data_IF_804165383711
#
_entry.id   IF_804165383711
#
_cell.length_a   1.000
_cell.length_b   1.000
_cell.length_c   1.000
_cell.angle_alpha   90.00
_cell.angle_beta   90.00
_cell.angle_gamma   90.00
#
_symmetry.space_group_name_H-M   'P 1'
#
loop_
_entity.id
_entity.type
_entity.pdbx_description
1 polymer ?
#
# COMPACT_ATOMS: atom_id res chain seq x y z
N UNK A 1 26.17 -7.91 -3.15
CA UNK A 1 25.72 -7.40 -2.06
C UNK A 1 26.52 -8.18 -0.95
N UNK A 2 27.30 -7.30 -0.29
CA UNK A 2 28.43 -7.88 1.24
C UNK A 2 27.90 -8.34 2.61
N UNK A 3 26.20 -9.36 1.51
CA UNK A 3 25.85 -9.78 2.46
C UNK A 3 25.14 -9.80 3.96
N UNK A 4 25.51 -8.43 3.89
CA UNK A 4 24.91 -7.10 5.09
C UNK A 4 23.73 -6.88 5.02
N UNK A 5 22.79 -6.53 5.12
CA UNK A 5 21.27 -5.94 5.02
C UNK A 5 21.62 -4.35 4.84
N UNK A 6 21.60 -3.74 3.89
CA UNK A 6 21.33 -2.31 4.06
C UNK A 6 20.17 -1.93 5.34
N UNK A 7 21.09 -1.10 6.14
CA UNK A 7 19.78 -0.88 7.40
C UNK A 7 19.41 0.54 7.29
N UNK A 8 17.73 0.05 6.42
CA UNK A 8 16.81 1.12 6.46
C UNK A 8 16.06 1.39 7.61
N UNK A 9 17.07 1.67 8.45
CA UNK A 9 16.50 2.35 10.25
C UNK A 9 16.45 4.04 10.28
N UNK A 10 15.15 4.50 10.72
CA UNK A 10 14.46 5.30 10.34
C UNK A 10 14.61 6.31 11.83
N UNK A 11 15.26 5.54 13.23
CA UNK A 11 15.42 5.50 14.50
C UNK A 11 14.22 6.73 14.89
N UNK A 12 14.82 7.96 15.49
CA UNK A 12 13.90 8.83 16.45
C UNK A 12 13.15 9.73 15.16
N UNK A 13 14.69 10.35 14.29
CA UNK A 13 14.39 11.10 13.47
C UNK A 13 14.81 11.23 11.54
N UNK A 14 13.99 11.13 10.72
CA UNK A 14 14.82 11.55 9.56
C UNK A 14 14.25 12.96 8.78
N UNK A 15 15.13 13.03 8.20
CA UNK A 15 15.12 14.62 7.54
C UNK A 15 15.18 14.05 6.21
N UNK A 16 14.18 14.14 5.18
CA UNK A 16 14.18 14.06 3.50
C UNK A 16 14.35 15.21 3.08
N UNK A 17 15.28 15.34 2.10
CA UNK A 17 15.66 16.75 1.30
C UNK A 17 15.14 16.36 0.01
N UNK A 18 14.87 17.63 -0.78
CA UNK A 18 14.84 17.02 -2.04
C UNK A 18 16.10 16.38 -2.58
N UNK A 19 16.14 15.38 -3.65
CA UNK A 19 17.42 15.07 -3.71
C UNK A 19 17.21 15.43 -5.54
N UNK A 20 16.15 15.87 -6.02
CA UNK A 20 16.76 16.00 -7.65
C UNK A 20 16.88 17.79 -7.80
N UNK A 21 17.38 18.39 -8.86
CA UNK A 21 17.68 19.86 -8.44
C UNK A 21 16.84 20.69 -8.81
N UNK A 22 15.70 20.24 -9.83
CA UNK A 22 14.32 21.17 -9.63
C UNK A 22 13.84 20.71 -7.99
N UNK A 23 13.92 20.54 -7.25
CA UNK A 23 12.81 20.26 -6.48
C UNK A 23 13.51 21.30 -5.65
N UNK A 24 14.84 21.70 -5.20
CA UNK A 24 15.90 22.82 -4.45
C UNK A 24 14.99 24.15 -4.22
N UNK A 25 14.82 24.33 -5.76
CA UNK A 25 13.91 25.91 -6.24
C UNK A 25 13.07 25.74 -5.50
N UNK A 26 11.93 24.76 -5.60
CA UNK A 26 10.59 25.22 -4.95
C UNK A 26 10.80 25.29 -3.38
N UNK A 27 11.68 23.94 -3.20
CA UNK A 27 11.42 23.63 -1.58
C UNK A 27 12.11 25.44 -0.88
N UNK A 28 12.61 25.52 -1.51
CA UNK A 28 13.60 27.42 -1.03
C UNK A 28 12.55 28.11 -0.96
N UNK A 29 11.74 28.45 -1.99
CA UNK A 29 10.57 29.23 -1.98
C UNK A 29 10.11 28.70 -0.75
N UNK A 30 9.56 27.70 -0.83
CA UNK A 30 8.16 27.33 -0.06
C UNK A 30 8.93 27.80 1.68
N UNK A 31 10.13 27.43 1.54
CA UNK A 31 10.59 27.89 2.90
C UNK A 31 10.60 29.21 3.45
N UNK A 32 10.94 30.22 2.61
CA UNK A 32 10.58 31.67 2.50
C UNK A 32 9.10 32.30 2.19
N UNK A 33 8.24 31.52 1.31
CA UNK A 33 6.63 32.23 2.06
C UNK A 33 6.45 31.89 3.39
N UNK A 34 6.92 30.58 3.88
CA UNK A 34 6.47 29.98 4.79
C UNK A 34 7.05 31.07 6.31
N UNK A 35 8.38 31.27 6.09
CA UNK A 35 8.61 32.65 7.17
C UNK A 35 7.74 33.81 6.80
N UNK A 36 7.88 34.49 5.19
CA UNK A 36 7.09 35.68 5.61
C UNK A 36 5.68 35.39 5.91
N UNK A 37 5.04 34.55 5.23
CA UNK A 37 3.72 34.22 5.22
C UNK A 37 3.36 33.79 6.93
N UNK A 38 4.18 33.25 7.54
CA UNK A 38 4.06 32.95 9.24
C UNK A 38 3.87 34.57 10.18
N UNK A 39 4.63 35.41 9.84
CA UNK A 39 4.25 36.69 10.23
C UNK A 39 2.99 37.83 9.79
N UNK A 40 3.50 37.42 8.58
CA UNK A 40 2.46 38.52 7.92
C UNK A 40 0.82 37.92 7.22
N UNK A 41 0.77 36.91 6.39
CA UNK A 41 -0.40 36.42 6.45
C UNK A 41 -0.52 34.74 6.08
N UNK A 42 -1.74 34.24 6.53
CA UNK A 42 -1.60 32.90 6.69
C UNK A 42 -1.74 32.11 5.33
N UNK A 43 -2.30 32.55 4.85
CA UNK A 43 -2.40 31.86 3.39
C UNK A 43 -1.29 31.64 2.37
N UNK A 44 0.02 32.45 3.07
CA UNK A 44 1.19 33.08 2.53
C UNK A 44 2.46 31.34 3.13
N UNK A 45 1.27 31.56 4.32
CA UNK A 45 2.54 30.37 5.41
C UNK A 45 1.67 28.80 5.36
N UNK A 46 0.38 28.74 4.57
CA UNK A 46 -0.21 27.56 4.15
C UNK A 46 0.47 27.40 2.94
N UNK A 47 0.48 27.92 1.75
CA UNK A 47 1.04 27.78 0.49
C UNK A 47 2.46 27.43 0.49
N UNK A 48 3.57 28.41 1.33
CA UNK A 48 4.72 27.79 1.44
C UNK A 48 4.61 26.51 2.30
N UNK A 49 4.27 25.85 3.12
CA UNK A 49 4.02 24.57 3.94
C UNK A 49 3.63 23.32 2.73
N UNK A 50 2.02 23.67 2.07
CA UNK A 50 2.45 23.13 0.67
C UNK A 50 3.26 22.45 0.10
N UNK A 51 4.04 23.73 -0.71
CA UNK A 51 5.08 23.77 -1.32
C UNK A 51 6.17 23.04 -0.86
N UNK A 52 6.79 23.23 0.32
CA UNK A 52 7.75 22.23 2.00
C UNK A 52 7.16 20.77 1.57
N UNK A 53 6.14 20.39 1.47
CA UNK A 53 5.54 19.23 1.75
C UNK A 53 5.10 18.10 0.64
N UNK A 54 5.32 19.01 -0.77
CA UNK A 54 4.98 18.25 -2.10
C UNK A 54 6.21 18.07 -2.84
N UNK A 55 7.35 18.37 -2.12
CA UNK A 55 8.77 18.88 -2.39
C UNK A 55 9.62 17.71 -1.48
N UNK A 56 9.83 17.78 -0.44
CA UNK A 56 10.29 16.71 0.28
C UNK A 56 9.39 15.19 -0.03
N UNK A 57 10.68 14.35 -0.44
CA UNK A 57 10.36 13.13 -0.51
C UNK A 57 10.00 12.12 0.64
N UNK A 58 9.40 11.12 0.29
CA UNK A 58 9.57 10.00 1.43
C UNK A 58 11.43 9.96 1.84
N UNK A 59 11.11 9.35 3.50
CA UNK A 59 12.78 9.16 3.97
C UNK A 59 13.50 8.03 3.52
N UNK A 60 12.54 7.14 3.02
CA UNK A 60 13.74 6.09 2.41
C UNK A 60 13.84 6.54 0.96
N UNK A 61 13.20 7.12 0.00
CA UNK A 61 13.02 7.13 -0.88
C UNK A 61 14.24 7.39 -1.87
N UNK A 62 15.17 8.33 -1.23
CA UNK A 62 17.00 8.20 -1.91
C UNK A 62 17.20 6.98 -1.62
N UNK A 63 17.67 6.24 -0.80
CA UNK A 63 18.10 5.14 -0.15
C UNK A 63 17.37 4.14 -1.06
N UNK A 64 16.39 3.97 -1.82
CA UNK A 64 15.27 2.99 -2.15
C UNK A 64 15.65 3.12 -3.99
N UNK A 65 15.96 4.62 -4.36
CA UNK A 65 16.45 4.70 -5.31
C UNK A 65 17.41 4.10 -5.79
N UNK A 66 19.08 4.52 -4.96
CA UNK A 66 20.03 4.15 -4.71
C UNK A 66 20.67 2.81 -4.85
N UNK A 67 20.08 1.82 -3.92
CA UNK A 67 19.70 0.43 -3.86
C UNK A 67 19.08 0.12 -5.23
N UNK A 68 17.95 0.25 -5.51
CA UNK A 68 17.42 -0.09 -7.02
C UNK A 68 18.54 0.11 -8.35
N UNK A 69 18.75 1.61 -8.15
CA UNK A 69 20.18 1.71 -9.29
C UNK A 69 21.22 0.88 -9.43
N UNK A 70 21.88 0.27 -8.07
CA UNK A 70 22.87 -0.97 -7.94
C UNK A 70 22.10 -1.60 -8.05
N UNK A 71 21.30 -2.53 -7.76
CA UNK A 71 20.64 -3.50 -8.33
C UNK A 71 20.42 -4.13 -9.96
N UNK A 72 19.99 -3.07 -10.45
CA UNK A 72 19.41 -3.08 -11.85
C UNK A 72 20.69 -3.17 -13.00
N UNK A 73 22.39 -2.61 -12.07
CA UNK A 73 23.17 -2.90 -12.96
C UNK A 73 23.31 -4.19 -14.20
N UNK A 74 22.92 -4.05 -15.60
CA UNK A 74 22.97 -5.03 -16.46
C UNK A 74 24.36 -5.83 -16.25
N UNK A 75 25.69 -4.69 -16.05
CA UNK A 75 26.71 -5.74 -15.96
C UNK A 75 26.90 -6.92 -14.75
N UNK A 76 26.17 -6.30 -13.45
CA UNK A 76 26.92 -7.12 -12.31
C UNK A 76 25.48 -8.68 -12.61
N UNK A 77 24.38 -8.73 -12.68
CA UNK A 77 23.20 -9.25 -13.15
C UNK A 77 23.74 -10.29 -14.33
N UNK A 78 24.36 -9.51 -15.32
CA UNK A 78 25.01 -10.81 -16.00
C UNK A 78 26.23 -11.60 -15.64
N UNK A 79 27.03 -10.82 -15.06
CA UNK A 79 27.92 -11.51 -14.27
C UNK A 79 27.15 -13.05 -13.39
N UNK A 80 26.81 -12.02 -12.74
CA UNK A 80 25.44 -13.29 -11.48
C UNK A 80 25.14 -14.30 -12.11
N UNK A 81 24.45 -14.32 -13.53
CA UNK A 81 23.89 -15.16 -14.07
C UNK A 81 24.85 -16.48 -14.69
N UNK A 82 26.18 -15.44 -15.03
CA UNK A 82 27.29 -15.78 -15.26
C UNK A 82 27.91 -17.20 -14.37
N UNK A 83 28.22 -16.61 -13.65
CA UNK A 83 28.53 -17.34 -12.32
C UNK A 83 27.63 -18.93 -11.75
N UNK A 84 26.48 -18.75 -12.26
CA UNK A 84 25.52 -19.81 -12.70
C UNK A 84 25.29 -20.81 -13.65
N UNK A 85 26.49 -20.22 -14.67
CA UNK A 85 26.06 -21.12 -16.36
C UNK A 85 24.80 -20.76 -16.92
N UNK A 86 24.21 -19.59 -16.99
CA UNK A 86 23.06 -19.53 -17.05
C UNK A 86 23.16 -18.08 -17.98
N UNK A 87 22.72 -17.63 -19.13
CA UNK A 87 22.56 -15.72 -19.66
C UNK A 87 21.58 -15.10 -18.84
N UNK A 88 21.92 -14.03 -18.62
CA UNK A 88 21.42 -13.03 -17.90
C UNK A 88 19.61 -13.08 -18.05
N UNK A 89 19.13 -13.04 -19.55
CA UNK A 89 18.42 -13.20 -19.89
C UNK A 89 17.19 -14.44 -19.64
N UNK A 90 17.93 -15.35 -19.44
CA UNK A 90 17.16 -16.77 -19.24
C UNK A 90 17.47 -16.86 -17.40
N UNK A 91 18.15 -16.68 -16.70
CA UNK A 91 18.34 -16.46 -15.31
C UNK A 91 17.67 -15.59 -14.35
N UNK A 92 17.50 -14.46 -14.87
CA UNK A 92 16.57 -13.23 -14.76
C UNK A 92 15.27 -13.46 -15.30
N UNK A 93 13.86 -13.08 -14.75
CA UNK A 93 12.59 -12.79 -14.64
C UNK A 93 12.32 -11.70 -15.98
N UNK A 94 11.58 -11.51 -17.26
CA UNK A 94 11.68 -10.21 -17.45
C UNK A 94 10.88 -9.27 -16.53
N UNK A 95 11.40 -7.71 -16.65
CA UNK A 95 10.49 -6.38 -16.10
C UNK A 95 9.24 -6.43 -15.72
N UNK A 96 8.32 -6.90 -16.83
CA UNK A 96 6.93 -7.23 -16.40
C UNK A 96 6.79 -8.90 -16.92
N UNK A 97 6.04 -9.46 -16.18
CA UNK A 97 5.24 -11.01 -16.84
C UNK A 97 4.50 -10.52 -17.73
N UNK A 98 3.66 -8.99 -17.75
CA UNK A 98 2.51 -9.13 -18.64
C UNK A 98 2.94 -7.78 -19.78
N UNK A 99 4.08 -7.40 -19.91
CA UNK A 99 4.30 -6.40 -20.56
C UNK A 99 3.59 -4.84 -20.09
N UNK A 100 3.02 -4.76 -19.29
CA UNK A 100 2.20 -3.89 -18.29
C UNK A 100 3.05 -2.97 -17.57
N UNK A 101 3.29 -2.10 -17.76
CA UNK A 101 4.21 -1.10 -16.75
C UNK A 101 3.07 -0.74 -15.59
N UNK A 102 2.88 -1.40 -14.62
CA UNK A 102 2.32 -0.85 -13.80
C UNK A 102 2.47 -1.73 -12.29
N UNK A 103 3.14 -0.95 -11.46
CA UNK A 103 4.16 -1.23 -10.46
C UNK A 103 3.88 -0.87 -9.34
N UNK A 104 2.50 -1.83 -8.59
CA UNK A 104 2.58 -1.83 -6.88
C UNK A 104 2.63 -3.30 -6.46
N UNK A 105 2.25 -4.36 -7.52
CA UNK A 105 2.34 -5.62 -6.99
C UNK A 105 3.55 -6.41 -8.07
N UNK A 106 4.38 -6.01 -8.72
CA UNK A 106 5.60 -6.42 -9.09
C UNK A 106 6.79 -6.27 -8.66
N UNK A 107 8.09 -7.13 -9.25
CA UNK A 107 8.97 -7.21 -8.23
C UNK A 107 9.96 -5.90 -8.63
N UNK A 108 10.41 -5.20 -7.23
CA UNK A 108 11.66 -4.10 -7.93
C UNK A 108 13.29 -4.36 -8.02
N UNK A 109 13.52 -5.55 -7.65
CA UNK A 109 14.73 -6.11 -8.36
C UNK A 109 14.46 -7.46 -8.81
N UNK A 110 15.67 -8.05 -9.61
CA UNK A 110 15.56 -8.98 -10.56
C UNK A 110 14.74 -10.54 -9.80
N UNK A 111 14.23 -11.14 -9.58
CA UNK A 111 13.55 -12.47 -9.41
C UNK A 111 14.03 -13.20 -10.23
N UNK A 112 14.61 -14.54 -9.39
CA UNK A 112 14.61 -15.62 -10.14
C UNK A 112 14.07 -16.27 -11.90
N UNK A 113 14.00 -16.83 -12.82
CA UNK A 113 13.10 -17.09 -13.84
C UNK A 113 13.03 -18.79 -13.67
N UNK A 114 11.56 -19.38 -14.20
CA UNK A 114 11.31 -20.67 -14.11
C UNK A 114 12.67 -21.68 -14.58
N UNK A 115 13.15 -21.14 -15.70
CA UNK A 115 14.26 -21.85 -15.89
C UNK A 115 15.42 -22.50 -14.82
N UNK A 116 15.43 -21.25 -13.72
CA UNK A 116 16.30 -21.52 -12.70
C UNK A 116 15.50 -22.23 -11.84
N UNK A 117 14.57 -22.29 -11.14
CA UNK A 117 14.00 -23.45 -10.26
C UNK A 117 14.33 -24.45 -10.25
N UNK A 118 14.42 -25.56 -8.81
CA UNK A 118 14.72 -26.98 -8.46
C UNK A 118 13.63 -27.38 -8.45
N UNK A 119 13.23 -27.65 -10.19
CA UNK A 119 12.22 -28.54 -10.63
C UNK A 119 12.43 -29.94 -9.55
N UNK A 120 13.14 -30.51 -9.06
CA UNK A 120 13.64 -32.20 -9.02
C UNK A 120 12.79 -31.84 -7.34
N UNK A 121 13.71 -30.93 -6.30
CA UNK A 121 13.05 -30.43 -5.18
C UNK A 121 12.78 -29.11 -4.96
N UNK A 122 11.69 -29.10 -5.45
CA UNK A 122 10.74 -28.12 -4.89
C UNK A 122 11.22 -27.43 -3.59
N UNK A 123 11.17 -28.05 -2.60
CA UNK A 123 11.44 -27.82 -1.36
C UNK A 123 12.57 -27.18 -0.73
N UNK A 124 13.86 -27.70 -1.09
CA UNK A 124 15.21 -27.20 -1.15
C UNK A 124 15.06 -26.06 -1.53
N UNK A 125 16.58 -25.31 -1.07
CA UNK A 125 17.39 -24.22 -1.62
C UNK A 125 17.37 -23.89 -2.97
N UNK A 126 17.05 -22.75 -3.46
CA UNK A 126 17.68 -22.98 -5.28
C UNK A 126 19.04 -23.01 -4.91
N UNK A 127 19.86 -23.25 -6.25
CA UNK A 127 21.08 -24.52 -6.31
C UNK A 127 22.08 -22.96 -6.48
N UNK A 128 21.45 -21.45 -6.40
CA UNK A 128 22.75 -20.67 -6.42
C UNK A 128 23.13 -20.29 -4.80
N UNK A 129 21.93 -21.01 -4.09
CA UNK A 129 21.94 -20.44 -2.47
C UNK A 129 22.15 -19.80 -1.78
N UNK A 130 20.96 -18.61 -2.42
CA UNK A 130 21.20 -17.13 -2.01
C UNK A 130 19.78 -16.95 -2.01
N UNK A 131 19.58 -16.03 -0.77
CA UNK A 131 18.07 -15.53 -0.94
C UNK A 131 17.81 -14.71 -2.21
N UNK A 132 16.56 -14.32 -2.18
CA UNK A 132 15.96 -13.45 -2.94
C UNK A 132 16.26 -12.32 -2.52
N UNK A 133 16.46 -11.38 -3.79
CA UNK A 133 17.28 -9.96 -3.31
C UNK A 133 16.31 -8.75 -2.51
N UNK A 134 14.58 -8.98 -2.79
CA UNK A 134 14.05 -8.58 -1.93
C UNK A 134 13.53 -9.19 -0.66
N UNK A 135 14.30 -10.12 -0.69
CA UNK A 135 14.29 -10.55 0.99
C UNK A 135 14.17 -10.06 2.39
N UNK A 136 13.49 -9.48 2.92
CA UNK A 136 13.67 -8.58 4.20
C UNK A 136 15.29 -8.72 4.66
N UNK A 137 15.90 -10.33 4.65
CA UNK A 137 17.08 -10.46 5.34
C UNK A 137 18.22 -9.49 4.54
N UNK A 138 18.12 -9.39 2.71
CA UNK A 138 18.92 -9.03 2.07
C UNK A 138 18.77 -7.42 1.68
N UNK A 139 17.85 -6.96 2.23
CA UNK A 139 16.96 -5.34 1.89
C UNK A 139 17.03 -4.63 3.30
N UNK A 140 17.10 -5.44 4.28
CA UNK A 140 16.68 -5.26 5.72
C UNK A 140 15.29 -4.72 5.37
N UNK A 141 14.83 -4.92 7.17
CA UNK A 141 13.05 -4.86 6.80
C UNK A 141 13.21 -2.88 7.54
N UNK A 142 12.56 -2.04 6.74
CA UNK A 142 12.71 -0.39 6.77
C UNK A 142 11.82 -0.53 8.12
N UNK A 143 12.55 0.33 8.83
CA UNK A 143 11.49 0.74 10.18
C UNK A 143 11.50 2.07 10.14
N UNK A 144 10.06 2.71 10.18
CA UNK A 144 9.38 4.14 9.94
C UNK A 144 10.11 5.31 11.16
N UNK A 145 10.35 5.95 10.39
CA UNK A 145 11.41 6.88 11.57
C UNK A 145 9.71 7.42 12.10
N UNK A 146 10.12 7.64 13.80
CA UNK A 146 9.00 8.16 14.68
C UNK A 146 8.54 9.73 14.28
N UNK A 147 9.94 10.36 13.87
CA UNK A 147 9.53 11.73 13.39
C UNK A 147 9.73 11.86 12.19
N UNK A 148 9.56 12.70 11.14
CA UNK A 148 9.95 13.34 9.84
C UNK A 148 9.72 14.52 9.47
N UNK A 149 10.21 15.01 8.78
CA UNK A 149 10.53 16.39 8.01
C UNK A 149 8.96 16.75 8.11
N UNK A 150 8.44 15.51 7.56
CA UNK A 150 6.80 15.96 6.63
C UNK A 150 5.97 16.59 8.39
N UNK A 151 6.29 15.39 9.28
CA UNK A 151 6.07 15.44 10.63
C UNK A 151 5.89 17.08 10.96
N UNK A 152 7.27 17.74 10.76
CA UNK A 152 7.13 18.92 11.24
C UNK A 152 6.71 20.30 10.66
N UNK A 153 6.50 19.64 9.25
CA UNK A 153 5.58 20.85 8.39
C UNK A 153 3.83 20.84 8.92
N UNK A 154 3.47 19.68 9.55
CA UNK A 154 2.16 19.54 9.62
C UNK A 154 2.11 20.36 11.16
N UNK A 155 2.96 19.99 12.02
CA UNK A 155 3.27 20.90 13.41
C UNK A 155 3.15 22.37 13.18
N UNK A 156 4.03 22.62 12.05
CA UNK A 156 4.21 24.37 11.94
C UNK A 156 3.04 24.76 11.55
N UNK A 157 2.09 23.92 10.53
CA UNK A 157 0.50 24.10 10.01
C UNK A 157 -0.47 24.80 11.49
N UNK A 158 0.01 23.19 12.15
CA UNK A 158 -0.97 23.51 13.40
C UNK A 158 -0.73 24.80 14.32
N UNK A 159 0.64 24.87 14.16
CA UNK A 159 1.26 26.06 15.44
C UNK A 159 0.33 27.47 14.15
N UNK A 160 0.43 27.68 12.98
CA UNK A 160 0.00 28.58 11.83
C UNK A 160 -1.40 28.59 12.63
N UNK A 161 -2.25 27.79 12.33
CA UNK A 161 -3.28 27.67 12.76
C UNK A 161 -3.79 27.92 13.79
N UNK A 162 -3.25 28.22 14.80
CA UNK A 162 -3.31 27.98 16.55
C UNK A 162 -3.33 29.67 16.23
N UNK A 163 -1.79 29.70 16.13
CA UNK A 163 -1.47 31.74 15.98
C UNK A 163 -2.65 32.44 15.01
N UNK A 164 -2.68 32.42 14.08
CA UNK A 164 -3.56 33.20 13.23
C UNK A 164 -4.75 33.19 13.80
N UNK A 165 -5.80 32.16 14.36
CA UNK A 165 -7.18 31.88 14.53
C UNK A 165 -7.32 32.59 15.72
N UNK A 166 -6.11 32.75 17.04
CA UNK A 166 -6.40 33.49 17.70
C UNK A 166 -6.29 34.61 17.61
N UNK A 167 -5.59 35.26 16.37
CA UNK A 167 -5.11 36.62 16.28
C UNK A 167 -6.40 37.14 15.50
N UNK A 168 -7.57 36.10 14.62
CA UNK A 168 -8.39 36.71 13.89
C UNK A 168 -9.64 36.24 14.93
N UNK A 169 -10.05 35.60 16.09
CA UNK A 169 -10.96 35.59 17.27
C UNK A 169 -10.64 36.78 17.82
N UNK A 170 -9.59 37.71 18.55
CA UNK A 170 -8.94 38.16 19.04
C UNK A 170 -9.94 39.47 18.67
N UNK A 171 -9.47 39.74 17.19
CA UNK A 171 -9.37 40.90 16.22
C UNK A 171 -10.95 41.20 15.26
N UNK A 172 -11.32 39.83 14.82
CA UNK A 172 -12.87 40.14 14.75
C UNK A 172 -13.81 39.96 15.19
N UNK A 173 -14.02 38.77 16.61
CA UNK A 173 -14.96 37.97 17.08
C UNK A 173 -14.57 38.40 18.55
N UNK A 174 -14.13 39.76 19.37
CA UNK A 174 -14.78 39.65 20.69
C UNK A 174 -16.16 40.03 20.46
N UNK A 175 -17.08 40.36 20.04
CA UNK A 175 -18.18 40.62 19.48
C UNK A 175 -19.19 39.17 19.71
N UNK A 176 -18.98 38.40 18.40
CA UNK A 176 -19.33 37.12 18.04
C UNK A 176 -18.98 36.06 19.05
N UNK A 177 -17.61 35.96 19.65
CA UNK A 177 -17.64 35.28 21.03
C UNK A 177 -18.75 35.55 22.22
N UNK A 178 -18.92 37.02 22.10
CA UNK A 178 -20.10 37.61 23.37
C UNK A 178 -21.25 37.03 22.52
N UNK A 179 -21.27 37.52 21.14
CA UNK A 179 -23.01 36.98 20.68
C UNK A 179 -23.27 35.33 20.41
N UNK A 180 -22.36 34.73 20.53
CA UNK A 180 -22.28 33.06 20.73
C UNK A 180 -22.69 32.91 22.19
N UNK A 181 -22.01 33.01 22.82
CA UNK A 181 -22.28 33.34 24.57
C UNK A 181 -23.47 33.67 24.70
N UNK A 182 -23.52 34.79 24.46
CA UNK A 182 -25.05 35.33 25.03
C UNK A 182 -26.22 34.76 24.39
N UNK A 183 -25.93 34.35 23.23
CA UNK A 183 -27.07 32.76 22.18
C UNK A 183 -26.87 32.07 23.32
N UNK A 184 -25.88 31.04 23.52
CA UNK A 184 -25.89 29.84 24.72
C UNK A 184 -26.27 30.15 25.81
N UNK A 185 -26.04 31.51 26.42
CA UNK A 185 -26.86 32.01 27.95
C UNK A 185 -28.24 32.15 27.56
N UNK A 186 -28.55 32.99 26.37
CA UNK A 186 -30.25 33.36 25.89
C UNK A 186 -30.94 32.19 26.07
N UNK A 187 -30.29 30.89 24.91
CA UNK A 187 -30.62 30.07 25.09
C UNK A 187 -31.16 28.72 26.27
N UNK A 188 -29.92 29.36 27.24
CA UNK A 188 -29.87 28.06 28.61
C UNK A 188 -30.97 28.87 29.48
N UNK A 189 -31.42 29.87 29.13
CA UNK A 189 -32.58 30.43 30.08
C UNK A 189 -34.08 29.72 29.78
N UNK A 190 -34.21 29.10 28.72
CA UNK A 190 -35.13 27.86 28.35
C UNK A 190 -34.90 26.68 28.95
N UNK A 191 -35.02 26.01 29.72
CA UNK A 191 -34.85 24.82 30.33
C UNK A 191 -35.13 23.84 29.60
N UNK A 192 -35.92 23.97 28.78
CA UNK A 192 -36.52 22.67 27.73
C UNK A 192 -35.35 22.80 26.71
N UNK A 193 -35.03 23.66 25.62
CA UNK A 193 -34.30 24.06 24.83
C UNK A 193 -32.84 23.75 24.83
N UNK A 194 -32.45 24.73 25.75
CA UNK A 194 -30.87 24.47 26.98
C UNK A 194 -30.53 23.16 26.88
N UNK A 195 -31.63 22.36 27.50
CA UNK A 195 -31.04 20.71 27.12
C UNK A 195 -31.12 19.94 26.39
N UNK A 196 -32.47 20.18 25.17
CA UNK A 196 -32.35 19.76 24.09
C UNK A 196 -30.91 19.79 23.08
N UNK A 197 -30.55 21.08 22.99
CA UNK A 197 -29.51 22.22 22.64
C UNK A 197 -27.91 21.18 23.73
N UNK A 198 -27.57 21.10 24.66
CA UNK A 198 -26.58 20.73 25.26
C UNK A 198 -26.44 19.05 25.21
N UNK A 199 -27.29 18.06 25.18
CA UNK A 199 -27.76 17.13 24.83
C UNK A 199 -27.23 16.68 23.21
N UNK A 200 -27.78 17.20 22.14
CA UNK A 200 -27.36 17.23 20.54
C UNK A 200 -26.00 17.69 20.82
N UNK A 201 -25.32 18.33 21.09
CA UNK A 201 -23.69 18.98 21.25
C UNK A 201 -23.04 17.73 21.95
N UNK A 202 -23.50 17.50 23.22
CA UNK A 202 -22.86 15.77 23.78
C UNK A 202 -22.92 15.01 23.30
N UNK A 203 -23.85 14.57 21.95
CA UNK A 203 -23.99 13.45 21.40
C UNK A 203 -23.65 13.95 20.09
N UNK A 204 -23.27 14.67 19.60
CA UNK A 204 -22.17 15.26 18.71
C UNK A 204 -20.77 15.17 18.98
N UNK A 205 -20.30 15.18 19.69
CA UNK A 205 -19.19 15.15 20.44
C UNK A 205 -19.11 13.57 20.69
N UNK A 206 -19.44 13.43 21.52
CA UNK A 206 -19.81 11.40 21.56
C UNK A 206 -19.76 10.62 20.24
N UNK A 207 -20.56 10.85 19.52
CA UNK A 207 -20.06 10.31 17.94
C UNK A 207 -19.69 11.01 17.01
N UNK A 208 -18.56 12.39 16.88
CA UNK A 208 -17.61 12.35 16.48
C UNK A 208 -16.06 11.58 17.52
N UNK A 209 -16.19 11.63 18.72
CA UNK A 209 -15.04 11.26 19.30
C UNK A 209 -14.90 9.63 19.23
N UNK A 210 -15.95 8.83 18.86
CA UNK A 210 -15.95 7.45 18.77
C UNK A 210 -15.85 7.51 17.68
N UNK A 211 -16.11 8.16 16.41
CA UNK A 211 -15.23 8.26 15.05
C UNK A 211 -13.94 8.52 15.02
N UNK A 212 -13.63 9.23 15.51
CA UNK A 212 -11.92 9.39 15.77
C UNK A 212 -11.10 8.26 16.35
N UNK A 213 -11.89 7.56 17.41
CA UNK A 213 -11.14 6.93 18.09
C UNK A 213 -10.70 5.31 17.21
N UNK A 214 -11.87 5.27 16.80
CA UNK A 214 -12.18 4.31 15.91
C UNK A 214 -11.34 4.29 14.64
N UNK A 215 -11.32 5.52 14.03
CA UNK A 215 -10.19 5.61 12.93
C UNK A 215 -8.88 5.44 13.46
N UNK A 216 -8.63 6.06 14.63
CA UNK A 216 -7.36 5.92 15.20
C UNK A 216 -6.91 4.78 15.31
N UNK A 217 -7.82 3.58 15.91
CA UNK A 217 -7.80 2.30 16.11
C UNK A 217 -7.51 1.66 14.80
N UNK A 218 -8.00 2.06 13.86
CA UNK A 218 -8.02 1.39 12.19
C UNK A 218 -6.62 1.55 11.71
N UNK A 219 -6.20 3.20 12.25
CA UNK A 219 -4.92 3.75 11.71
C UNK A 219 -3.47 2.70 12.23
N UNK A 220 -3.77 2.38 14.04
CA UNK A 220 -2.82 1.73 14.80
C UNK A 220 -2.87 0.36 14.41
N UNK A 221 -3.63 -0.30 14.17
CA UNK A 221 -3.98 -1.97 13.72
C UNK A 221 -3.37 -2.00 12.41
N UNK A 222 -3.24 -1.08 11.59
CA UNK A 222 -2.52 -1.00 10.23
C UNK A 222 -0.82 -0.91 10.91
N UNK A 223 -0.49 -0.27 11.47
CA UNK A 223 0.89 -0.03 12.26
C UNK A 223 1.39 -1.47 13.09
N UNK A 224 0.67 -2.00 13.82
CA UNK A 224 1.16 -3.86 13.96
C UNK A 224 1.20 -4.56 13.23
N UNK A 225 0.98 -4.22 11.99
CA UNK A 225 1.73 -5.46 11.03
C UNK A 225 2.85 -5.14 10.92
N UNK A 226 4.23 -4.50 11.92
CA UNK A 226 5.32 -3.91 11.28
C UNK A 226 6.13 -4.53 12.11
N UNK A 227 5.62 -5.17 13.08
CA UNK A 227 6.65 -5.52 14.65
C UNK A 227 6.67 -7.48 14.34
N UNK A 228 6.25 -7.61 13.30
CA UNK A 228 7.04 -9.13 13.23
C UNK A 228 8.16 -9.35 12.28
N UNK A 229 9.06 -10.23 12.72
CA UNK A 229 10.22 -10.07 11.87
C UNK A 229 10.04 -11.05 11.06
N UNK A 230 9.86 -10.92 9.65
CA UNK A 230 9.80 -12.03 8.18
C UNK A 230 10.67 -13.16 8.74
N UNK A 231 10.27 -14.44 8.63
CA UNK A 231 10.65 -15.45 8.55
C UNK A 231 11.29 -16.20 7.49
N UNK A 232 12.52 -16.39 7.50
CA UNK A 232 13.15 -17.68 6.41
C UNK A 232 12.27 -18.85 6.24
N UNK A 233 12.04 -19.35 5.31
CA UNK A 233 11.17 -20.18 4.86
C UNK A 233 11.75 -21.37 5.60
N UNK A 234 13.19 -21.84 5.74
CA UNK A 234 14.23 -23.01 5.52
C UNK A 234 13.99 -23.09 7.33
N UNK A 235 13.36 -22.16 8.27
CA UNK A 235 13.66 -21.87 9.44
C UNK A 235 11.65 -21.24 10.01
N UNK A 236 10.97 -21.51 9.20
CA UNK A 236 9.90 -21.22 9.99
C UNK A 236 9.43 -22.27 10.94
N UNK A 237 8.83 -21.65 12.07
CA UNK A 237 8.40 -22.64 12.51
C UNK A 237 6.49 -22.48 13.02
N UNK A 238 6.24 -24.00 13.68
CA UNK A 238 4.65 -23.76 14.02
C UNK A 238 4.56 -22.61 14.64
N UNK A 239 3.01 -22.32 14.24
CA UNK A 239 2.35 -20.94 14.81
C UNK A 239 2.55 -19.46 13.72
N UNK A 240 2.13 -18.11 14.10
CA UNK A 240 2.11 -16.90 13.89
C UNK A 240 3.22 -17.18 12.52
N UNK A 241 3.69 -16.38 11.59
CA UNK A 241 4.90 -16.17 10.99
C UNK A 241 4.40 -15.54 9.76
N UNK A 242 5.54 -14.03 9.04
CA UNK A 242 5.49 -13.21 8.00
C UNK A 242 6.43 -13.99 7.35
N UNK A 243 6.59 -14.30 5.86
CA UNK A 243 6.78 -14.64 5.09
C UNK A 243 7.07 -13.77 3.63
N UNK A 244 7.64 -13.67 2.66
CA UNK A 244 8.08 -12.96 1.38
C UNK A 244 8.42 -14.52 0.83
N UNK A 245 8.17 -14.27 -0.45
CA UNK A 245 8.67 -15.03 -1.60
C UNK A 245 8.06 -15.06 -2.72
N UNK A 246 8.68 -15.79 -3.52
CA UNK A 246 8.28 -16.27 -5.05
C UNK A 246 7.07 -17.41 -5.44
N UNK A 247 5.94 -16.69 -6.03
CA UNK A 247 5.24 -17.67 -6.26
C UNK A 247 5.60 -18.95 -6.91
N UNK A 248 5.62 -20.26 -6.47
CA UNK A 248 6.07 -21.23 -7.17
C UNK A 248 5.29 -22.61 -7.63
N UNK A 249 5.44 -23.30 -8.85
CA UNK A 249 4.12 -24.48 -8.54
C UNK A 249 4.37 -25.58 -7.48
N UNK A 250 3.06 -25.67 -7.04
CA UNK A 250 2.60 -26.40 -5.97
C UNK A 250 2.82 -27.57 -6.51
N UNK A 251 2.18 -28.55 -5.82
CA UNK A 251 1.45 -29.85 -6.25
C UNK A 251 0.94 -30.10 -7.41
N UNK A 252 -0.31 -28.76 -7.08
CA UNK A 252 -1.47 -28.60 -8.21
C UNK A 252 -0.55 -27.67 -9.37
N UNK A 253 -1.24 -28.21 -10.51
CA UNK A 253 -0.66 -27.41 -11.92
C UNK A 253 -1.03 -26.19 -11.71
N UNK A 254 -0.44 -24.92 -12.14
CA UNK A 254 -1.24 -23.81 -12.31
C UNK A 254 -2.38 -23.73 -13.15
N UNK A 255 -3.43 -22.85 -12.79
CA UNK A 255 -4.74 -22.55 -13.57
C UNK A 255 -4.23 -22.03 -14.75
N UNK A 256 -5.41 -22.71 -16.00
CA UNK A 256 -5.61 -21.89 -16.69
C UNK A 256 -7.29 -21.36 -16.58
N UNK A 257 -7.26 -19.70 -16.30
CA UNK A 257 -8.55 -19.83 -16.34
C UNK A 257 -9.27 -19.18 -17.60
N UNK A 258 -10.61 -19.03 -17.44
CA UNK A 258 -11.76 -18.59 -18.31
C UNK A 258 -12.45 -17.57 -17.68
N UNK A 259 -12.15 -16.34 -17.74
CA UNK A 259 -13.40 -15.14 -17.06
C UNK A 259 -14.88 -15.57 -18.20
N UNK A 260 -15.73 -15.67 -16.99
CA UNK A 260 -16.77 -15.97 -17.18
C UNK A 260 -17.04 -16.95 -18.59
N UNK A 261 -16.48 -18.03 -18.42
CA UNK A 261 -16.59 -18.81 -19.14
C UNK A 261 -16.23 -18.29 -21.06
N UNK A 262 -15.58 -17.48 -21.01
CA UNK A 262 -15.84 -16.66 -22.21
C UNK A 262 -13.67 -17.46 -22.69
N UNK A 263 -13.75 -17.90 -23.76
CA UNK A 263 -12.15 -19.10 -24.21
C UNK A 263 -11.20 -17.09 -24.51
N UNK A 264 -11.92 -15.99 -24.79
CA UNK A 264 -11.56 -15.08 -25.56
C UNK A 264 -10.62 -14.23 -24.20
N UNK A 265 -11.40 -14.43 -23.15
CA UNK A 265 -10.77 -14.14 -21.67
C UNK A 265 -10.09 -15.03 -20.58
N UNK A 266 -9.11 -15.36 -21.30
CA UNK A 266 -8.09 -16.46 -20.48
C UNK A 266 -6.72 -16.25 -20.23
N UNK A 267 -6.55 -16.31 -18.85
CA UNK A 267 -5.54 -16.09 -18.11
C UNK A 267 -4.45 -17.33 -17.68
N UNK A 268 -3.27 -17.78 -18.16
CA UNK A 268 -2.68 -18.85 -17.58
C UNK A 268 -1.70 -18.71 -16.67
N UNK A 269 -1.27 -19.66 -15.85
CA UNK A 269 0.05 -19.86 -15.48
C UNK A 269 -0.62 -19.19 -13.54
N UNK A 270 -1.97 -18.94 -13.72
CA UNK A 270 -2.13 -18.38 -12.16
C UNK A 270 -2.41 -19.53 -11.56
N UNK A 271 -2.29 -19.05 -9.98
CA UNK A 271 -2.49 -20.00 -8.09
C UNK A 271 -3.69 -20.06 -7.90
N UNK A 272 -3.80 -18.43 -7.91
CA UNK A 272 -5.34 -17.84 -7.22
C UNK A 272 -5.31 -16.95 -7.69
N UNK A 273 -7.03 -16.31 -8.09
CA UNK A 273 -7.59 -15.39 -9.13
C UNK A 273 -8.70 -15.20 -7.77
N UNK A 274 -9.42 -13.72 -8.28
CA UNK A 274 -10.79 -13.01 -7.96
C UNK A 274 -11.25 -12.19 -9.32
N UNK A 275 -12.18 -12.83 -10.04
CA UNK A 275 -12.53 -11.58 -10.68
C UNK A 275 -13.83 -11.32 -10.36
N UNK A 276 -14.22 -9.90 -11.13
CA UNK A 276 -15.29 -9.32 -10.77
C UNK A 276 -15.30 -8.54 -12.56
N UNK A 277 -16.96 -9.06 -12.26
CA UNK A 277 -17.68 -8.07 -13.47
C UNK A 277 -18.48 -7.29 -13.17
N UNK A 278 -18.48 -5.67 -13.84
CA UNK A 278 -19.10 -4.58 -13.30
C UNK A 278 -19.84 -4.65 -14.72
N UNK A 279 -21.01 -4.11 -14.69
CA UNK A 279 -22.15 -3.15 -15.17
C UNK A 279 -21.93 -1.81 -15.32
N UNK A 280 -22.16 -1.15 -16.61
CA UNK A 280 -22.47 0.09 -16.56
C UNK A 280 -23.26 0.33 -16.97
N UNK A 281 -24.33 1.64 -16.64
CA UNK A 281 -25.72 1.90 -16.98
C UNK A 281 -25.28 2.35 -18.85
N UNK A 282 -26.66 2.51 -19.36
CA UNK A 282 -26.41 2.52 -20.95
C UNK A 282 -25.44 4.13 -21.75
N UNK A 283 -25.52 5.09 -20.61
CA UNK A 283 -24.41 6.00 -20.53
C UNK A 283 -22.83 5.64 -20.80
N UNK A 284 -22.38 4.59 -20.52
CA UNK A 284 -21.00 4.12 -20.56
C UNK A 284 -19.97 4.41 -20.06
N UNK A 285 -19.20 3.51 -20.15
CA UNK A 285 -17.40 3.77 -19.36
C UNK A 285 -17.16 4.54 -20.58
N UNK A 286 -17.93 5.96 -20.71
CA UNK A 286 -17.40 7.03 -21.67
C UNK A 286 -16.38 6.39 -22.87
N UNK A 287 -16.97 5.48 -23.72
CA UNK A 287 -16.21 5.47 -24.80
C UNK A 287 -16.50 6.37 -25.84
N UNK A 288 -15.73 7.55 -26.52
CA UNK A 288 -15.36 8.23 -27.68
C UNK A 288 -16.98 9.41 -27.85
N UNK A 289 -16.66 10.53 -27.00
CA UNK A 289 -17.19 11.83 -27.23
C UNK A 289 -16.32 12.69 -27.51
N UNK A 290 -16.03 12.50 -29.17
CA UNK A 290 -14.97 13.61 -29.60
C UNK A 290 -15.75 14.59 -30.06
N UNK A 291 -16.59 15.28 -28.71
CA UNK A 291 -17.08 16.70 -28.97
C UNK A 291 -15.87 17.91 -28.59
N UNK A 292 -15.80 18.43 -30.35
CA UNK A 292 -15.29 19.80 -30.40
C UNK A 292 -15.73 21.09 -29.40
N UNK A 293 -16.70 21.13 -29.39
CA UNK A 293 -17.05 21.98 -28.15
C UNK A 293 -16.81 22.08 -26.91
N UNK A 294 -16.44 20.34 -25.98
CA UNK A 294 -15.92 20.94 -24.84
C UNK A 294 -13.96 21.64 -25.36
N UNK A 295 -13.48 21.29 -26.34
CA UNK A 295 -12.24 22.19 -26.86
C UNK A 295 -12.35 23.37 -26.70
N UNK A 296 -13.11 24.27 -27.10
CA UNK A 296 -13.24 25.77 -27.00
C UNK A 296 -13.28 26.07 -25.72
N UNK A 297 -14.09 24.92 -24.70
CA UNK A 297 -13.82 25.64 -23.34
C UNK A 297 -12.28 25.07 -22.29
N UNK A 298 -11.63 24.55 -22.98
CA UNK A 298 -10.68 24.02 -22.22
C UNK A 298 -9.32 24.61 -22.50
N UNK A 299 -9.41 25.90 -23.07
CA UNK A 299 -7.94 26.82 -23.56
C UNK A 299 -7.77 27.80 -21.88
N UNK A 300 -8.78 27.58 -21.05
CA UNK A 300 -8.61 28.32 -20.10
C UNK A 300 -8.95 27.53 -18.17
N UNK A 301 -9.63 26.62 -18.57
CA UNK A 301 -9.03 25.68 -17.01
C UNK A 301 -8.23 24.04 -17.38
N UNK A 302 -7.10 24.49 -17.68
CA UNK A 302 -5.99 23.61 -17.24
C UNK A 302 -5.90 23.45 -15.78
N UNK A 303 -5.75 24.49 -15.13
CA UNK A 303 -5.41 23.92 -13.35
C UNK A 303 -6.34 23.38 -12.66
N UNK A 304 -7.69 23.37 -12.69
CA UNK A 304 -8.95 22.45 -12.32
C UNK A 304 -9.10 21.02 -12.91
N UNK A 305 -8.33 20.72 -14.24
CA UNK A 305 -8.03 19.42 -14.32
C UNK A 305 -8.15 18.57 -13.31
N UNK A 306 -7.77 18.22 -12.81
CA UNK A 306 -7.30 17.26 -11.28
C UNK A 306 -8.76 17.39 -10.24
N UNK A 307 -9.12 18.76 -10.02
CA UNK A 307 -10.48 19.31 -9.07
C UNK A 307 -11.41 18.27 -9.84
N UNK A 308 -11.97 18.63 -11.30
CA UNK A 308 -13.09 18.35 -11.94
C UNK A 308 -12.61 16.51 -12.04
N UNK A 309 -11.61 16.13 -12.22
CA UNK A 309 -11.54 14.39 -12.18
C UNK A 309 -11.78 13.63 -11.06
N UNK A 310 -11.07 14.62 -9.91
CA UNK A 310 -12.03 13.94 -8.71
C UNK A 310 -13.05 14.10 -8.55
N UNK A 311 -14.21 15.50 -8.64
CA UNK A 311 -15.51 15.22 -8.78
C UNK A 311 -15.98 14.20 -9.63
N UNK A 312 -15.81 14.06 -10.37
CA UNK A 312 -15.98 13.31 -11.51
C UNK A 312 -16.26 11.78 -11.20
N UNK A 313 -14.94 11.50 -10.67
CA UNK A 313 -14.38 10.27 -10.04
C UNK A 313 -16.58 9.97 -9.23
N UNK A 314 -16.39 11.45 -7.88
CA UNK A 314 -17.25 11.07 -6.97
C UNK A 314 -18.76 11.37 -8.09
N UNK A 315 -18.96 11.35 -8.89
CA UNK A 315 -20.41 11.70 -10.09
C UNK A 315 -20.25 10.44 -11.05
N UNK A 316 -19.60 10.27 -11.61
CA UNK A 316 -19.75 9.14 -12.43
C UNK A 316 -18.59 8.07 -12.64
N UNK A 317 -19.51 6.87 -12.03
CA UNK A 317 -19.54 5.28 -12.16
C UNK A 317 -20.20 4.80 -11.09
N UNK A 318 -21.42 4.87 -11.47
CA UNK A 318 -22.40 3.84 -10.71
C UNK A 318 -22.05 2.56 -11.66
N UNK A 319 -21.38 1.86 -11.23
CA UNK A 319 -20.91 0.22 -11.75
C UNK A 319 -21.69 -0.35 -10.64
N UNK A 320 -22.35 -0.98 -10.80
CA UNK A 320 -22.75 -2.18 -9.80
C UNK A 320 -22.37 -3.86 -10.45
N UNK A 321 -21.42 -3.88 -9.43
CA UNK A 321 -20.97 -5.54 -9.54
C UNK A 321 -22.10 -6.88 -9.50
N UNK A 322 -21.88 -7.18 -10.48
CA UNK A 322 -22.92 -8.29 -11.16
C UNK A 322 -22.63 -9.84 -11.01
N UNK A 323 -21.34 -10.37 -10.91
CA UNK A 323 -20.76 -11.10 -10.60
C UNK A 323 -19.42 -10.96 -10.33
N UNK A 324 -18.92 -11.92 -9.27
CA UNK A 324 -17.28 -11.61 -8.56
C UNK A 324 -17.60 -13.61 -8.39
N UNK A 325 -16.41 -13.95 -9.06
CA UNK A 325 -15.92 -15.34 -8.41
C UNK A 325 -14.38 -15.27 -7.99
N UNK A 326 -14.17 -16.24 -6.58
CA UNK A 326 -12.99 -16.43 -6.63
C UNK A 326 -12.76 -17.75 -6.68
N UNK A 327 -10.88 -18.43 -7.13
CA UNK A 327 -10.84 -19.78 -6.61
C UNK A 327 -9.46 -19.67 -6.68
N UNK A 328 -8.63 -21.00 -6.43
CA UNK A 328 -7.33 -20.98 -6.31
C UNK A 328 -6.93 -22.35 -5.60
N UNK A 329 -5.71 -22.94 -6.19
CA UNK A 329 -4.97 -24.37 -6.07
C UNK A 329 -3.84 -24.15 -4.82
N UNK A 330 -3.43 -25.18 -3.66
CA UNK A 330 -2.26 -24.77 -3.33
C UNK A 330 -1.14 -24.50 -4.37
N UNK A 331 0.25 -23.79 -3.77
CA UNK A 331 1.33 -23.48 -4.41
C UNK A 331 2.23 -23.23 -3.06
N UNK A 332 3.53 -23.11 -4.11
CA UNK A 332 4.43 -22.78 -3.40
C UNK A 332 4.85 -21.14 -2.91
N UNK A 333 5.34 -21.25 -1.82
CA UNK A 333 6.08 -19.56 -1.65
C UNK A 333 6.99 -20.00 -1.16
N UNK A 334 8.35 -19.11 -1.94
CA UNK A 334 9.57 -19.63 -2.04
C UNK A 334 10.71 -18.27 -2.24
N UNK A 335 11.58 -18.39 -0.97
CA UNK A 335 12.21 -17.19 -0.77
C UNK A 335 13.62 -17.54 -1.46
N UNK A 336 14.28 -18.40 -1.74
CA UNK A 336 15.56 -18.84 -2.46
C UNK A 336 16.35 -19.99 -1.45
N UNK A 337 15.77 -19.88 -0.15
CA UNK A 337 16.21 -20.48 0.87
C UNK A 337 14.92 -21.88 0.93
N UNK A 338 14.16 -22.23 0.54
CA UNK A 338 13.54 -22.99 0.61
C UNK A 338 12.08 -22.77 -0.07
N UNK A 339 11.16 -24.10 -0.02
CA UNK A 339 9.75 -24.00 -0.84
C UNK A 339 8.57 -24.21 0.48
N UNK A 340 7.67 -23.62 0.41
CA UNK A 340 6.59 -24.19 1.97
C UNK A 340 5.56 -23.65 1.07
N UNK A 341 4.62 -24.81 1.53
CA UNK A 341 3.27 -24.89 0.49
C UNK A 341 2.35 -24.05 1.26
N UNK A 342 1.64 -23.49 0.64
CA UNK A 342 0.63 -21.97 1.19
C UNK A 342 -0.84 -22.58 0.08
N UNK A 343 -1.79 -22.41 1.59
CA UNK A 343 -3.56 -23.12 1.16
C UNK A 343 -4.42 -21.89 0.79
N UNK A 344 -4.42 -21.06 -0.06
CA UNK A 344 -4.97 -20.48 -0.69
C UNK A 344 -6.62 -20.23 -0.06
N UNK A 345 -7.45 -21.10 -0.48
CA UNK A 345 -8.67 -21.83 0.01
C UNK A 345 -9.23 -21.41 1.99
N UNK A 346 -7.93 -21.62 2.45
CA UNK A 346 -8.44 -21.20 3.72
C UNK A 346 -7.95 -19.68 4.05
N UNK A 347 -7.66 -18.79 3.31
CA UNK A 347 -7.11 -17.03 4.02
C UNK A 347 -8.85 -16.48 3.34
N UNK A 348 -8.98 -16.10 4.73
CA UNK A 348 -10.55 -14.93 3.74
C UNK A 348 -9.91 -13.61 3.50
N UNK A 349 -8.75 -13.10 3.66
CA UNK A 349 -8.60 -12.20 3.10
C UNK A 349 -7.07 -12.39 2.05
N UNK A 350 -7.38 -12.73 0.93
CA UNK A 350 -6.27 -12.15 -0.22
C UNK A 350 -6.22 -10.95 -0.89
N UNK A 351 -5.14 -9.74 -0.71
CA UNK A 351 -5.22 -8.62 -1.51
C UNK A 351 -4.44 -8.44 -2.53
N UNK A 352 -4.90 -8.48 -3.55
CA UNK A 352 -4.20 -8.10 -5.07
C UNK A 352 -3.84 -6.64 -5.44
N UNK A 353 -2.98 -6.28 -5.52
CA UNK A 353 -2.52 -4.57 -5.75
C UNK A 353 -3.11 -4.44 -7.17
N UNK A 354 -2.42 -5.09 -8.21
CA UNK A 354 -2.97 -4.66 -9.37
C UNK A 354 -3.50 -5.82 -10.08
N UNK A 355 -4.79 -5.30 -10.98
CA UNK A 355 -5.28 -6.24 -11.62
C UNK A 355 -4.49 -6.77 -13.13
N UNK A 356 -5.10 -7.86 -13.14
CA UNK A 356 -3.50 -8.54 -14.43
C UNK A 356 -4.06 -8.31 -15.29
N UNK A 357 -5.51 -8.46 -15.76
CA UNK A 357 -6.12 -8.01 -16.81
C UNK A 357 -7.48 -7.48 -16.82
N UNK A 358 -7.79 -6.65 -17.98
CA UNK A 358 -9.13 -5.74 -18.17
C UNK A 358 -10.09 -6.01 -19.35
N UNK A 359 -11.04 -6.56 -19.28
CA UNK A 359 -11.80 -6.37 -20.41
C UNK A 359 -12.56 -5.46 -20.57
N UNK A 360 -12.78 -4.60 -21.33
CA UNK A 360 -13.80 -3.78 -21.67
C UNK A 360 -14.87 -4.27 -22.93
N UNK A 361 -15.62 -4.74 -22.67
CA UNK A 361 -16.90 -5.12 -23.50
C UNK A 361 -18.29 -4.33 -23.50
N UNK A 362 -18.18 -2.95 -24.38
CA UNK A 362 -19.54 -2.30 -24.49
C UNK A 362 -19.81 -1.96 -23.03
N UNK A 363 -20.45 -2.19 -22.29
CA UNK A 363 -21.14 -1.17 -21.23
C UNK A 363 -20.86 -2.07 -19.85
N UNK A 364 -20.16 -3.38 -20.22
CA UNK A 364 -19.33 -4.41 -19.20
C UNK A 364 -17.49 -4.11 -19.01
N UNK A 365 -17.42 -4.52 -17.86
CA UNK A 365 -15.94 -4.65 -17.47
C UNK A 365 -15.80 -5.78 -16.91
N UNK A 366 -15.12 -6.73 -17.30
CA UNK A 366 -14.14 -7.94 -16.85
C UNK A 366 -12.74 -7.31 -15.93
N UNK A 367 -12.49 -7.46 -14.92
CA UNK A 367 -11.04 -7.07 -13.94
C UNK A 367 -11.21 -8.24 -13.37
N UNK A 368 -10.00 -9.01 -13.60
CA UNK A 368 -9.45 -10.13 -13.00
C UNK A 368 -7.87 -9.58 -12.40
N UNK A 369 -8.03 -9.95 -11.08
CA UNK A 369 -6.90 -10.11 -10.01
C UNK A 369 -6.57 -11.57 -9.74
N UNK A 370 -5.21 -11.55 -9.80
CA UNK A 370 -4.46 -13.09 -9.66
C UNK A 370 -3.58 -13.10 -9.64
N UNK A 371 -2.49 -13.87 -8.85
CA UNK A 371 -1.25 -14.41 -8.76
C UNK A 371 -1.14 -15.21 -9.29
N UNK A 372 -0.13 -14.85 -10.20
CA UNK A 372 0.74 -16.28 -10.84
C UNK A 372 1.78 -16.22 -10.53
N UNK A 373 2.31 -17.66 -11.33
CA UNK A 373 4.08 -18.25 -11.37
C UNK A 373 4.69 -17.07 -11.45
N UNK A 374 5.68 -17.00 -10.45
CA UNK A 374 6.68 -16.14 -10.65
C UNK A 374 6.47 -14.81 -9.44
N UNK A 375 4.71 -14.17 -9.50
CA UNK A 375 5.01 -13.31 -8.76
C UNK A 375 5.00 -13.23 -7.37
N UNK A 376 5.55 -11.71 -7.01
CA UNK A 376 5.99 -11.77 -5.27
C UNK A 376 4.73 -11.65 -4.71
N UNK A 377 4.96 -12.21 -3.08
CA UNK A 377 4.22 -12.61 -2.35
C UNK A 377 4.25 -11.99 -0.72
N UNK A 378 3.94 -11.43 -0.04
CA UNK A 378 3.89 -11.13 0.93
C UNK A 378 2.73 -11.77 1.93
N UNK A 379 2.62 -13.12 2.69
CA UNK A 379 2.22 -13.81 3.49
C UNK A 379 2.43 -13.55 4.94
N UNK A 380 1.15 -13.09 5.85
CA UNK A 380 1.10 -13.16 7.02
C UNK A 380 -0.19 -14.22 7.70
N UNK A 381 0.64 -15.22 8.37
CA UNK A 381 -0.54 -15.83 8.33
C UNK A 381 -0.04 -17.31 9.63
N UNK A 382 -0.75 -18.29 9.52
CA UNK A 382 -0.79 -19.33 10.39
C UNK A 382 0.50 -20.85 9.76
N UNK A 383 1.13 -21.06 10.67
CA UNK A 383 2.27 -22.01 9.94
C UNK A 383 1.80 -23.74 11.00
N UNK A 384 1.27 -24.45 9.73
CA UNK A 384 0.53 -25.30 10.78
C UNK A 384 1.09 -26.53 10.29
N UNK A 385 1.55 -28.06 11.01
CA UNK A 385 1.90 -29.20 10.61
C UNK A 385 0.99 -29.86 9.49
N UNK A 386 1.43 -30.12 8.01
CA UNK A 386 0.88 -31.18 7.39
C UNK A 386 -0.03 -32.29 7.88
N UNK A 387 -0.90 -32.58 7.40
CA UNK A 387 -1.53 -34.07 7.38
C UNK A 387 -1.21 -35.06 6.89
N UNK A 388 -0.75 -36.37 7.28
CA UNK A 388 -0.20 -37.25 6.72
C UNK A 388 -0.38 -37.49 5.35
N UNK A 389 -1.67 -37.54 5.12
CA UNK A 389 -2.41 -37.98 3.61
C UNK A 389 -1.84 -36.98 2.74
N UNK A 390 -1.32 -35.45 2.64
CA UNK A 390 -1.11 -34.53 2.14
C UNK A 390 0.64 -34.67 1.61
N UNK A 391 1.30 -35.55 2.65
CA UNK A 391 2.57 -35.52 2.92
C UNK A 391 2.85 -36.58 1.82
N UNK A 392 2.21 -37.81 2.34
CA UNK A 392 2.46 -39.02 1.22
C UNK A 392 1.66 -38.76 0.06
N UNK A 393 1.13 -37.98 -0.81
CA UNK A 393 0.51 -37.70 -1.78
C UNK A 393 1.68 -36.95 -2.33
N UNK A 394 2.62 -36.19 -1.64
CA UNK A 394 3.71 -35.61 -2.28
C UNK A 394 5.21 -36.13 -2.55
N UNK A 395 4.99 -37.57 -2.18
CA UNK A 395 5.97 -38.27 -1.53
C UNK A 395 7.57 -37.60 -0.67
N UNK A 396 7.10 -36.95 0.33
CA UNK A 396 7.93 -36.55 0.85
C UNK A 396 8.12 -37.39 2.01
N UNK A 397 9.43 -37.24 2.63
CA UNK A 397 10.31 -38.15 3.24
C UNK A 397 10.78 -37.49 4.53
N UNK A 398 10.07 -36.31 5.25
CA UNK A 398 10.41 -35.77 6.10
C UNK A 398 11.75 -35.22 6.52
N UNK A 399 12.32 -35.47 5.29
CA UNK A 399 14.24 -35.11 5.66
C UNK A 399 14.07 -33.56 5.78
N UNK A 400 13.55 -32.34 4.87
CA UNK A 400 13.38 -31.57 4.96
C UNK A 400 11.55 -31.17 5.78
N UNK A 401 12.63 -30.34 7.51
CA UNK A 401 11.42 -30.09 8.42
C UNK A 401 10.15 -28.86 7.94
N UNK A 402 10.63 -27.86 7.07
CA UNK A 402 9.57 -27.07 6.75
C UNK A 402 8.60 -27.41 5.81
N UNK A 403 9.17 -28.45 4.86
CA UNK A 403 7.93 -29.40 3.77
C UNK A 403 7.06 -30.02 4.45
N UNK A 404 6.95 -30.51 5.49
CA UNK A 404 6.09 -30.99 6.28
C UNK A 404 5.35 -30.02 7.27
N UNK A 405 5.48 -28.41 6.52
CA UNK A 405 4.55 -27.56 7.31
C UNK A 405 3.48 -27.40 6.24
N UNK A 406 2.47 -26.55 6.14
CA UNK A 406 1.89 -25.60 5.26
C UNK A 406 1.37 -24.21 6.08
N UNK A 407 0.75 -23.35 5.54
CA UNK A 407 0.76 -22.04 5.37
C UNK A 407 -0.86 -21.67 5.73
N UNK A 408 -1.48 -21.38 6.52
CA UNK A 408 -3.15 -20.91 6.63
C UNK A 408 -3.43 -19.76 7.18
N UNK A 409 -4.71 -19.46 6.55
CA UNK A 409 -5.62 -18.31 7.14
C UNK A 409 -6.69 -18.33 7.95
N UNK A 410 -6.62 -19.38 8.84
CA UNK A 410 -7.56 -20.27 9.56
C UNK A 410 -8.63 -18.89 10.51
N UNK A 411 -7.92 -18.42 11.23
CA UNK A 411 -8.97 -17.39 12.50
C UNK A 411 -7.75 -16.54 12.89
N UNK A 412 -8.35 -15.25 13.01
CA UNK A 412 -7.72 -14.00 13.32
C UNK A 412 -7.60 -13.98 14.64
N UNK A 413 -5.69 -13.76 14.90
CA UNK A 413 -6.02 -13.47 16.32
C UNK A 413 -6.55 -11.91 16.93
N UNK A 414 -6.97 -11.54 18.14
CA UNK A 414 -7.42 -10.21 18.54
C UNK A 414 -6.33 -9.33 18.04
N UNK A 415 -6.82 -8.35 17.42
CA UNK A 415 -5.85 -7.31 16.70
C UNK A 415 -5.03 -7.42 15.76
N UNK A 416 -5.07 -8.88 14.79
CA UNK A 416 -4.18 -8.94 13.59
C UNK A 416 -5.15 -9.93 12.89
N UNK A 417 -5.07 -9.69 11.43
CA UNK A 417 -5.38 -10.05 10.11
C UNK A 417 -4.84 -11.11 9.07
N UNK A 418 -4.80 -12.17 9.41
CA UNK A 418 -4.23 -13.18 8.65
C UNK A 418 -4.14 -12.70 7.22
N UNK A 419 -3.02 -12.72 6.45
CA UNK A 419 -3.34 -12.19 4.80
C UNK A 419 -2.17 -12.59 4.09
N UNK A 420 -2.72 -12.75 2.85
CA UNK A 420 -1.83 -13.37 1.82
C UNK A 420 -2.31 -12.03 0.83
N UNK A 421 -1.11 -11.56 0.43
CA UNK A 421 -0.88 -10.03 -0.26
C UNK A 421 -0.10 -10.38 -1.61
N UNK A 422 -0.66 -10.16 -2.98
CA UNK A 422 0.60 -9.51 -4.07
C UNK A 422 1.63 -8.41 -3.85
N UNK A 423 2.93 -8.63 -3.77
CA UNK A 423 3.99 -7.86 -3.27
C UNK A 423 5.18 -8.19 -2.42
N UNK A 424 6.01 -6.89 -2.71
CA UNK A 424 6.46 -7.07 -1.24
C UNK A 424 6.38 -6.76 -0.26
N UNK A 425 7.51 -6.94 0.79
CA UNK A 425 7.52 -5.85 2.14
C UNK A 425 7.97 -4.56 1.87
N UNK A 426 8.85 -4.96 0.93
CA UNK A 426 9.49 -3.07 0.26
C UNK A 426 8.44 -2.57 -0.26
N UNK A 427 7.03 -2.95 -1.37
CA UNK A 427 6.73 -2.26 -1.87
C UNK A 427 5.34 -1.82 -0.84
N UNK A 428 4.70 -2.48 0.15
CA UNK A 428 4.08 -2.22 1.17
C UNK A 428 4.75 -0.91 2.29
N UNK A 429 6.23 -1.08 2.20
CA UNK A 429 6.96 -0.20 3.19
C UNK A 429 7.94 1.35 2.50
N UNK A 430 7.32 1.14 1.70
CA UNK A 430 7.49 2.45 -0.05
C UNK A 430 6.28 3.56 0.40
N UNK A 431 5.24 3.09 1.50
CA UNK A 431 4.08 3.85 1.74
C UNK A 431 4.10 3.62 3.36
N UNK A 432 4.63 3.32 3.98
CA UNK A 432 4.61 3.38 5.60
C UNK A 432 5.04 4.74 5.89
N UNK A 433 3.61 5.51 5.88
CA UNK A 433 4.60 7.26 6.80
C UNK A 433 4.31 6.78 8.02
N UNK A 434 5.41 7.68 8.82
CA UNK A 434 5.57 7.93 10.26
C UNK A 434 4.19 8.12 11.26
N UNK A 435 4.17 7.01 12.79
CA UNK A 435 3.59 7.10 12.89
C UNK A 435 2.74 8.43 13.31
N UNK A 436 3.50 9.92 13.51
CA UNK A 436 3.21 10.75 13.79
C UNK A 436 2.49 11.38 12.42
N UNK A 437 2.51 11.38 11.13
CA UNK A 437 2.00 12.04 9.76
C UNK A 437 0.69 11.51 9.80
N UNK A 438 0.86 9.93 10.07
CA UNK A 438 -0.43 9.49 10.49
C UNK A 438 -2.13 9.81 10.97
N UNK A 439 -1.10 10.71 12.31
CA UNK A 439 -1.70 10.73 13.70
C UNK A 439 -1.83 12.84 13.18
N UNK A 440 -1.17 13.17 12.52
CA UNK A 440 -1.39 14.43 12.80
C UNK A 440 -2.32 14.71 11.69
N UNK A 441 -2.86 14.24 10.54
CA UNK A 441 -3.85 14.28 9.66
C UNK A 441 -4.77 14.66 10.03
N UNK A 442 -5.82 13.48 10.86
CA UNK A 442 -6.34 13.38 11.66
C UNK A 442 -7.06 14.57 12.97
N UNK A 443 -5.57 14.86 13.62
CA UNK A 443 -5.38 15.68 15.14
C UNK A 443 -5.45 17.02 14.04
N UNK A 444 -4.99 17.80 12.68
CA UNK A 444 -5.19 18.63 12.07
C UNK A 444 -6.78 18.71 11.50
N UNK A 445 -7.12 17.82 11.05
CA UNK A 445 -8.80 18.13 11.00
C UNK A 445 -9.85 18.37 12.42
N UNK A 446 -9.22 17.49 13.25
CA UNK A 446 -9.89 17.35 14.22
C UNK A 446 -9.66 19.47 15.27
N UNK A 447 -8.78 19.75 14.87
CA UNK A 447 -8.59 21.30 15.53
C UNK A 447 -9.30 22.26 14.75
N UNK A 448 -8.78 21.86 13.49
CA UNK A 448 -10.17 22.94 11.93
C UNK A 448 -11.58 23.18 12.95
N UNK A 449 -12.16 21.97 13.08
CA UNK A 449 -13.36 21.42 13.52
C UNK A 449 -13.29 22.57 14.63
N UNK A 450 -12.58 22.62 15.15
CA UNK A 450 -13.16 23.68 16.53
C UNK A 450 -12.80 24.68 16.70
N UNK A 451 -12.04 25.22 15.65
CA UNK A 451 -11.65 27.05 15.07
C UNK A 451 -12.57 27.42 14.06
N UNK A 452 -13.16 26.44 13.30
CA UNK A 452 -14.06 26.91 12.15
C UNK A 452 -15.57 26.31 13.05
#
# INVERSE_FOLDING_TARGET
MDGNPPELDGGFFIASFPFKPEFWTVWILGAMLFSIGFFLNPTFAFLGLFLLLITTPHPFKQELESIKKESLDPTKLAKMAEEQGYSSEKYWMPESLDGLKNGMGEWHFPAPSKHVWNWKNPYAADESGTLLFEHPFMVGAPRAALFTLRSVYFFLGLVTLIYWGSIDVVKYHLETIYVLFSFLIEFTDSEALGFLFGLGLVLFVVYWLIRFVRHLISSVSNLQMIDMQTSLVRSVAVGEAEMVGQVRPGPHAALKLFVDDDPRKSCENIVVYEWVREDFPDDGPLSDYHNVMVMAAVGIFRFFKGIITAFRKEFLTHSYETSRQSGGVPFMLHDGSGGIRIEPSQFKRIIYQDPVQVWDVGFTRWTLYALRLGDPIYVHAEVTTREDEETELEGLDGTVGHSMLKVVGHTDTPGQSLVLMQGTEYSQLAYSYSMMENLYFPLFCLVLFFIL
#
